data_IF_491619211883
#
_entry.id   IF_491619211883
#
_cell.length_a   1.000
_cell.length_b   1.000
_cell.length_c   1.000
_cell.angle_alpha   90.00
_cell.angle_beta   90.00
_cell.angle_gamma   90.00
#
_symmetry.space_group_name_H-M   'P 1'
#
loop_
_entity.id
_entity.type
_entity.pdbx_description
1 polymer ?
#
# COMPACT_ATOMS: atom_id res chain seq x y z
N UNK A 1 21.65 24.18 -13.74
CA UNK A 1 20.51 24.35 -13.04
C UNK A 1 20.29 22.99 -13.14
N UNK A 2 18.92 22.94 -11.58
CA UNK A 2 18.48 21.46 -11.07
C UNK A 2 17.58 21.58 -11.30
N UNK A 3 16.92 20.59 -12.02
CA UNK A 3 15.39 19.99 -12.45
C UNK A 3 14.83 18.79 -12.10
N UNK A 4 13.69 19.13 -11.21
CA UNK A 4 13.06 18.16 -10.13
C UNK A 4 11.86 17.58 -10.76
N UNK A 5 11.49 16.64 -11.32
CA UNK A 5 10.23 16.06 -11.64
C UNK A 5 9.52 14.95 -10.62
N UNK A 6 8.27 15.23 -10.39
CA UNK A 6 7.62 14.55 -9.52
C UNK A 6 6.40 13.93 -10.73
N UNK A 7 6.31 12.31 -10.42
CA UNK A 7 5.71 11.19 -10.92
C UNK A 7 4.78 11.33 -10.13
N UNK A 8 3.48 11.23 -10.09
CA UNK A 8 2.44 10.05 -9.04
C UNK A 8 1.97 8.64 -10.26
N UNK A 9 2.12 7.55 -9.54
CA UNK A 9 1.65 6.69 -10.00
C UNK A 9 0.69 6.09 -9.18
N UNK A 10 -1.01 6.19 -9.70
CA UNK A 10 -2.27 5.73 -9.34
C UNK A 10 -2.46 4.45 -9.07
N UNK A 11 -3.38 3.79 -8.47
CA UNK A 11 -4.24 2.54 -8.11
C UNK A 11 -3.83 1.54 -9.01
N UNK A 12 -4.22 1.88 -10.56
CA UNK A 12 -4.04 0.78 -11.84
C UNK A 12 -2.92 0.81 -11.91
N UNK A 13 -1.81 1.77 -11.94
CA UNK A 13 -0.44 1.23 -12.07
C UNK A 13 0.30 0.17 -11.30
N UNK A 14 -0.35 0.55 -10.17
CA UNK A 14 0.42 -0.72 -8.88
C UNK A 14 -0.63 -1.52 -8.65
N UNK A 15 -1.65 -2.05 -9.40
CA UNK A 15 -2.38 -3.09 -9.00
C UNK A 15 -2.17 -4.75 -9.16
N UNK A 16 -0.94 -4.56 -9.96
CA UNK A 16 -0.11 -6.06 -9.83
C UNK A 16 1.42 -5.94 -10.04
N UNK A 17 1.74 -7.63 -9.64
CA UNK A 17 3.60 -7.23 -9.24
C UNK A 17 3.84 -7.29 -10.78
N UNK A 18 3.10 -7.32 -12.50
CA UNK A 18 3.71 -7.17 -13.44
C UNK A 18 3.22 -5.46 -13.27
N UNK A 19 2.46 -4.94 -13.13
CA UNK A 19 2.22 -3.38 -13.08
C UNK A 19 3.32 -2.42 -12.83
N UNK A 20 3.41 -3.34 -11.25
CA UNK A 20 4.76 -2.71 -10.23
C UNK A 20 5.61 -2.96 -10.66
N UNK A 21 6.25 -3.72 -11.78
CA UNK A 21 7.66 -3.86 -12.51
C UNK A 21 7.51 -2.82 -13.65
N UNK A 22 6.59 -2.48 -14.10
CA UNK A 22 6.75 -1.48 -15.21
C UNK A 22 7.11 -0.40 -14.61
N UNK A 23 6.22 0.11 -13.72
CA UNK A 23 6.28 1.12 -12.42
C UNK A 23 8.01 1.60 -11.91
N UNK A 24 8.82 0.26 -11.61
CA UNK A 24 9.89 0.07 -11.43
C UNK A 24 11.20 0.69 -12.55
N UNK A 25 10.89 -0.14 -13.80
CA UNK A 25 11.59 0.55 -14.67
C UNK A 25 11.61 1.85 -14.80
N UNK A 26 10.19 2.18 -15.15
CA UNK A 26 10.36 4.19 -14.97
C UNK A 26 11.06 4.58 -14.21
N UNK A 27 10.93 4.25 -12.96
CA UNK A 27 11.80 5.23 -11.91
C UNK A 27 13.05 5.11 -12.28
N UNK A 28 13.94 3.18 -12.47
CA UNK A 28 15.25 3.11 -12.95
C UNK A 28 15.41 4.05 -14.35
N UNK A 29 14.88 4.29 -15.11
CA UNK A 29 15.35 5.33 -15.83
C UNK A 29 15.89 6.97 -16.00
N UNK A 30 15.39 7.06 -14.75
CA UNK A 30 15.03 9.27 -14.64
C UNK A 30 15.52 8.68 -12.69
N UNK A 31 16.61 9.16 -12.17
CA UNK A 31 16.90 9.27 -11.09
C UNK A 31 16.39 10.58 -10.10
N UNK A 32 15.84 12.00 -11.44
CA UNK A 32 15.61 12.78 -10.74
C UNK A 32 14.09 13.15 -10.29
N UNK A 33 13.07 11.87 -10.80
CA UNK A 33 12.42 11.58 -10.65
C UNK A 33 11.93 11.69 -9.14
N UNK A 34 10.75 11.96 -8.50
CA UNK A 34 9.88 11.54 -7.09
C UNK A 34 8.49 10.78 -7.72
N UNK A 35 8.46 9.64 -6.72
CA UNK A 35 7.31 8.62 -6.71
C UNK A 35 6.02 9.04 -5.78
N UNK A 36 4.78 9.19 -5.60
CA UNK A 36 4.22 8.60 -4.29
C UNK A 36 2.86 7.87 -5.60
N UNK A 37 2.66 6.74 -4.62
CA UNK A 37 1.95 5.26 -4.82
C UNK A 37 1.34 5.04 -3.53
N UNK A 38 0.36 4.21 -4.51
CA UNK A 38 -0.91 3.78 -3.73
C UNK A 38 -1.28 1.99 -4.83
N UNK A 39 -1.25 1.09 -3.84
CA UNK A 39 -1.90 0.24 -4.74
C UNK A 39 -3.17 -0.07 -5.09
N UNK A 40 -3.44 -0.55 -6.09
CA UNK A 40 -5.09 -0.76 -6.45
C UNK A 40 -5.12 -2.07 -6.68
N UNK A 41 -6.42 -2.01 -7.35
CA UNK A 41 -7.26 -3.59 -7.41
C UNK A 41 -6.12 -4.31 -8.27
N UNK A 42 -5.92 -5.50 -8.37
CA UNK A 42 -5.10 -6.25 -8.78
C UNK A 42 -6.53 -6.97 -9.94
N UNK A 43 -7.92 -6.82 -9.98
CA UNK A 43 -8.54 -7.31 -11.03
C UNK A 43 -10.08 -6.80 -10.47
N UNK A 44 -11.07 -7.00 -10.99
CA UNK A 44 -12.29 -6.09 -11.27
C UNK A 44 -13.02 -6.06 -10.04
N UNK A 45 -13.31 -7.43 -9.62
CA UNK A 45 -13.99 -7.49 -7.85
C UNK A 45 -13.14 -7.57 -6.70
N UNK A 46 -11.40 -7.23 -7.01
CA UNK A 46 -10.34 -6.62 -5.93
C UNK A 46 -10.89 -5.57 -4.99
N UNK A 47 -10.38 -5.36 -4.15
CA UNK A 47 -10.78 -4.22 -3.19
C UNK A 47 -9.70 -3.39 -3.04
N UNK A 48 -9.67 -1.78 -3.47
CA UNK A 48 -8.59 -0.91 -2.96
C UNK A 48 -8.18 -1.05 -1.52
N UNK A 49 -7.17 -0.73 -1.23
CA UNK A 49 -6.73 -0.83 0.19
C UNK A 49 -7.05 0.61 1.35
N UNK A 50 -7.22 1.72 0.20
CA UNK A 50 -8.16 2.44 0.90
C UNK A 50 -9.18 1.93 1.52
N UNK A 51 -10.09 1.70 0.86
CA UNK A 51 -11.15 1.31 1.20
C UNK A 51 -11.57 -0.15 2.05
N UNK A 52 -10.19 -0.38 2.56
CA UNK A 52 -10.04 -1.43 3.11
C UNK A 52 -9.60 -1.49 4.39
N UNK A 53 -8.92 -0.42 4.38
CA UNK A 53 -8.45 0.53 5.57
C UNK A 53 -9.52 1.06 6.32
N UNK A 54 -10.33 1.99 5.29
CA UNK A 54 -11.85 2.48 6.19
C UNK A 54 -12.43 1.16 6.68
N UNK A 55 -12.29 0.40 6.19
CA UNK A 55 -13.39 -0.66 7.36
C UNK A 55 -12.66 -1.39 8.64
N UNK A 56 -11.49 -1.31 8.05
CA UNK A 56 -10.19 -1.84 9.41
C UNK A 56 -10.70 -0.37 10.76
N UNK A 57 -10.56 0.85 10.30
CA UNK A 57 -11.05 2.11 11.04
C UNK A 57 -12.53 1.74 12.05
N UNK A 58 -14.01 1.53 11.11
CA UNK A 58 -14.84 0.83 11.57
C UNK A 58 -15.26 -0.20 12.58
N UNK A 59 -14.26 -1.25 11.94
CA UNK A 59 -14.51 -2.49 12.71
C UNK A 59 -13.44 -2.38 14.02
N UNK A 60 -12.47 -1.58 13.99
CA UNK A 60 -11.51 -1.34 15.31
C UNK A 60 -12.71 -0.13 16.12
N UNK A 61 -13.15 0.62 15.45
CA UNK A 61 -14.27 1.19 16.21
C UNK A 61 -15.81 0.49 17.36
N UNK A 62 -15.66 -0.46 16.44
CA UNK A 62 -16.89 -1.19 16.49
C UNK A 62 -17.05 -2.36 17.81
N UNK A 63 -15.87 -2.93 17.45
CA UNK A 63 -15.18 -4.36 17.89
C UNK A 63 -13.78 -4.50 19.04
N UNK A 64 -13.20 -3.04 18.28
CA UNK A 64 -11.91 -3.23 19.27
C UNK A 64 -10.77 -3.98 18.58
N UNK A 65 -11.26 -4.40 17.27
CA UNK A 65 -10.24 -5.33 16.53
C UNK A 65 -10.56 -4.96 15.37
N UNK A 66 -9.57 -5.51 14.44
CA UNK A 66 -9.46 -5.26 12.83
C UNK A 66 -9.71 -6.61 11.60
N UNK A 67 -10.38 -7.11 11.71
CA UNK A 67 -10.73 -8.55 11.06
C UNK A 67 -10.20 -8.10 9.23
N UNK A 68 -10.75 -7.14 8.94
CA UNK A 68 -9.91 -6.87 7.52
C UNK A 68 -8.60 -6.58 7.24
N UNK A 69 -7.84 -5.83 8.38
CA UNK A 69 -6.33 -6.02 8.18
C UNK A 69 -5.99 -7.30 7.53
N UNK A 70 -6.17 -9.01 7.70
CA UNK A 70 -5.86 -9.68 6.95
C UNK A 70 -5.63 -9.78 5.92
N UNK A 71 -6.88 -8.98 4.93
CA UNK A 71 -6.81 -9.05 3.65
C UNK A 71 -5.60 -7.81 3.08
N UNK A 72 -5.33 -6.93 4.15
CA UNK A 72 -3.98 -5.59 3.22
C UNK A 72 -3.29 -6.39 3.57
N UNK A 73 -2.78 -6.84 4.50
CA UNK A 73 -1.30 -7.88 5.23
C UNK A 73 -1.00 -9.22 3.85
N UNK A 74 -1.89 -9.87 3.31
CA UNK A 74 -1.82 -10.70 2.85
C UNK A 74 -1.89 -10.30 1.15
N UNK A 75 -2.50 -9.10 0.95
CA UNK A 75 -2.05 -8.17 -0.39
C UNK A 75 -0.45 -8.00 0.01
N UNK A 76 -0.07 -7.13 0.53
CA UNK A 76 1.31 -6.91 -0.06
C UNK A 76 2.37 -8.16 0.09
N UNK A 77 2.09 -8.71 1.18
CA UNK A 77 2.59 -10.19 1.49
C UNK A 77 2.77 -10.91 0.31
N UNK A 78 1.82 -11.58 -0.64
CA UNK A 78 1.80 -11.66 -1.87
C UNK A 78 2.54 -11.30 -2.96
N UNK A 79 2.25 -9.47 -2.77
CA UNK A 79 2.85 -8.49 -3.84
C UNK A 79 4.47 -8.59 -3.67
N UNK A 80 5.30 -8.75 -2.45
CA UNK A 80 6.10 -8.89 -1.60
C UNK A 80 6.80 -10.00 -2.68
N UNK A 81 6.30 -10.97 -2.57
CA UNK A 81 7.03 -12.51 -2.95
C UNK A 81 7.13 -12.55 -4.52
N UNK A 82 6.14 -12.21 -5.05
CA UNK A 82 6.08 -11.79 -6.09
C UNK A 82 7.16 -11.36 -6.95
N UNK A 83 7.68 -9.96 -6.27
CA UNK A 83 8.44 -9.02 -6.92
C UNK A 83 10.11 -9.86 -6.19
N UNK A 84 9.93 -10.86 -5.34
CA UNK A 84 11.28 -11.24 -4.50
C UNK A 84 11.82 -10.08 -4.09
N UNK A 85 10.65 -9.08 -3.38
CA UNK A 85 11.46 -7.44 -2.64
C UNK A 85 12.67 -8.15 -1.45
N UNK A 86 13.45 -7.12 -1.45
CA UNK A 86 14.51 -7.42 -0.37
C UNK A 86 13.99 -6.67 0.91
N UNK A 87 12.94 -6.63 1.45
CA UNK A 87 12.08 -6.24 2.43
C UNK A 87 11.56 -7.34 3.68
N UNK A 88 11.38 -6.76 4.88
CA UNK A 88 10.68 -8.11 5.35
C UNK A 88 9.28 -7.09 5.47
N UNK A 89 8.68 -7.44 4.54
CA UNK A 89 7.20 -7.18 4.55
C UNK A 89 6.55 -7.36 5.88
N UNK A 90 6.58 -8.34 6.67
CA UNK A 90 6.01 -9.14 8.09
C UNK A 90 6.38 -7.80 9.26
N UNK A 91 7.48 -7.77 8.80
CA UNK A 91 7.99 -6.42 10.10
C UNK A 91 7.06 -5.41 9.80
N UNK A 92 7.28 -5.12 8.37
CA UNK A 92 6.79 -3.67 7.76
C UNK A 92 5.38 -3.50 8.78
N UNK A 93 4.40 -4.25 8.23
CA UNK A 93 2.75 -4.36 8.52
C UNK A 93 2.63 -4.76 9.77
N UNK A 94 3.61 -5.01 10.83
CA UNK A 94 3.43 -5.38 11.91
C UNK A 94 3.17 -3.96 12.63
N UNK A 95 4.51 -3.10 12.34
CA UNK A 95 4.94 -1.88 12.34
C UNK A 95 3.40 -1.26 12.26
N UNK A 96 3.22 -1.17 10.78
CA UNK A 96 1.92 -0.38 10.36
C UNK A 96 0.62 -0.28 11.66
N UNK A 97 0.58 -1.77 11.64
CA UNK A 97 -0.44 -2.33 12.56
C UNK A 97 -0.87 -2.01 13.83
N UNK A 98 0.81 -1.69 14.79
CA UNK A 98 0.63 -1.69 15.41
C UNK A 98 0.60 0.14 15.75
N UNK A 99 1.04 0.92 15.26
CA UNK A 99 0.79 2.76 15.08
C UNK A 99 -0.81 2.72 14.75
N UNK A 100 -1.39 2.06 13.95
CA UNK A 100 -3.24 2.28 13.72
C UNK A 100 -3.69 2.10 14.91
N UNK A 101 -3.43 0.52 16.14
CA UNK A 101 -4.05 0.56 16.70
C UNK A 101 -3.74 1.34 18.43
N UNK A 102 -2.52 2.24 18.08
CA UNK A 102 -1.93 3.27 18.94
C UNK A 102 -2.70 4.58 18.77
N UNK A 103 -3.07 4.81 17.54
CA UNK A 103 -4.10 6.05 17.02
C UNK A 103 -5.17 5.81 16.07
N UNK A 104 -5.74 5.64 16.79
CA UNK A 104 -7.32 4.80 15.38
C UNK A 104 -8.16 6.02 15.43
N UNK A 105 -7.15 7.04 14.61
CA UNK A 105 -8.15 8.20 13.72
C UNK A 105 -8.45 7.66 12.44
N UNK A 106 -9.69 8.08 11.85
CA UNK A 106 -9.92 7.78 10.35
C UNK A 106 -8.69 8.21 9.53
N UNK A 107 -8.84 9.56 9.68
CA UNK A 107 -7.62 9.92 8.41
C UNK A 107 -5.80 9.27 8.90
N UNK A 108 -5.69 9.06 9.92
CA UNK A 108 -4.40 8.24 10.24
C UNK A 108 -4.14 7.34 9.33
N UNK A 109 -4.97 6.52 9.69
CA UNK A 109 -5.77 5.24 9.21
C UNK A 109 -5.45 4.93 7.82
N UNK A 110 -6.05 5.65 7.37
CA UNK A 110 -6.50 5.37 5.85
C UNK A 110 -4.75 6.22 5.34
N UNK A 111 -4.15 6.87 6.01
CA UNK A 111 -3.09 7.69 5.23
C UNK A 111 -1.46 6.44 5.36
N UNK A 112 -2.22 5.49 6.27
CA UNK A 112 -0.75 4.48 6.81
C UNK A 112 -0.75 3.38 5.40
#
# INVERSE_FOLDING_TARGET
MFVMFVCKFGGTALSDAQNVKKVIKIIKSDKARRFVAAMGKAYVKDRKVTDVLCDCFFELNETGSMKSWDFVANKYLSLAEKLDAPVDMRALLKNVREQILAAPYRDFVVSR
#
